data_IF_095393858030
#
_entry.id   IF_095393858030
#
_cell.length_a   1.000
_cell.length_b   1.000
_cell.length_c   1.000
_cell.angle_alpha   90.00
_cell.angle_beta   90.00
_cell.angle_gamma   90.00
#
_symmetry.space_group_name_H-M   'P 1'
#
loop_
_entity.id
_entity.type
_entity.pdbx_description
1 polymer ?
#
# COMPACT_ATOMS: atom_id res chain seq x y z
N UNK A 1 7.10 -13.60 3.35
CA UNK A 1 6.90 -12.68 2.92
C UNK A 1 7.84 -11.00 3.29
N UNK A 2 8.31 -11.05 4.61
CA UNK A 2 9.36 -10.28 5.40
C UNK A 2 10.65 -10.29 4.89
N UNK A 3 11.13 -11.42 5.05
CA UNK A 3 12.33 -11.91 5.13
C UNK A 3 12.83 -11.94 3.12
N UNK A 4 11.43 -12.52 2.61
CA UNK A 4 11.73 -11.99 1.06
C UNK A 4 12.65 -10.48 0.34
N UNK A 5 11.39 -10.10 1.23
CA UNK A 5 11.93 -8.49 0.84
C UNK A 5 13.06 -7.82 1.35
N UNK A 6 13.62 -8.46 2.46
CA UNK A 6 14.33 -8.15 3.25
C UNK A 6 15.43 -8.28 2.59
N UNK A 7 15.53 -9.47 1.34
CA UNK A 7 16.60 -10.01 0.68
C UNK A 7 16.92 -9.46 -0.37
N UNK A 8 16.15 -8.69 -0.99
CA UNK A 8 15.99 -8.11 -2.57
C UNK A 8 15.62 -6.50 -2.70
N UNK A 9 15.05 -5.97 -1.58
CA UNK A 9 14.75 -4.33 -1.38
C UNK A 9 16.11 -3.98 -0.80
N UNK A 10 16.31 -2.58 -1.92
CA UNK A 10 17.58 -1.57 -1.22
C UNK A 10 16.83 -0.41 -0.14
N UNK A 11 17.97 0.00 0.17
CA UNK A 11 17.98 0.95 1.07
C UNK A 11 16.74 2.54 0.68
N UNK A 12 16.92 2.23 -1.12
CA UNK A 12 16.10 3.73 -1.07
C UNK A 12 14.89 3.05 -2.08
N UNK A 13 14.50 1.97 -1.89
CA UNK A 13 13.29 1.65 -1.90
C UNK A 13 12.42 1.61 -0.86
N UNK A 14 11.18 1.33 -1.44
CA UNK A 14 9.69 1.46 -0.32
C UNK A 14 8.66 0.13 0.13
N UNK A 15 8.79 0.19 1.44
CA UNK A 15 7.57 -0.45 1.33
C UNK A 15 6.27 -0.49 1.85
N UNK A 16 5.52 -0.87 1.02
CA UNK A 16 4.46 -0.35 1.43
C UNK A 16 3.22 -1.42 2.22
N UNK A 17 2.52 -1.33 3.60
CA UNK A 17 1.86 -2.63 3.76
C UNK A 17 0.65 -2.14 3.87
N UNK A 18 -0.24 -3.10 2.40
CA UNK A 18 -1.44 -2.51 2.38
C UNK A 18 -2.60 -2.71 4.04
N UNK A 19 -3.28 -2.35 3.94
CA UNK A 19 -4.00 -2.41 5.66
C UNK A 19 -3.12 -2.82 6.79
N UNK A 20 -3.36 -2.11 7.67
CA UNK A 20 -2.87 -1.81 9.12
C UNK A 20 -2.70 -3.15 10.25
N UNK A 21 -4.19 -4.32 9.95
CA UNK A 21 -4.14 -5.52 9.88
C UNK A 21 -3.18 -6.44 9.75
N UNK A 22 -2.40 -6.11 8.42
CA UNK A 22 -0.89 -7.07 8.26
C UNK A 22 0.07 -6.50 8.70
N UNK A 23 0.00 -4.70 9.14
CA UNK A 23 1.12 -4.55 9.46
C UNK A 23 1.83 -4.46 11.00
N UNK A 24 0.88 -4.57 11.67
CA UNK A 24 1.95 -5.45 13.11
C UNK A 24 2.43 -6.50 12.93
N UNK A 25 1.99 -7.45 12.21
CA UNK A 25 2.70 -8.43 11.72
C UNK A 25 3.87 -8.17 11.09
N UNK A 26 3.98 -7.65 10.13
CA UNK A 26 4.76 -7.83 9.11
C UNK A 26 6.44 -6.79 9.73
N UNK A 27 5.76 -5.63 10.67
CA UNK A 27 7.00 -5.08 11.19
C UNK A 27 7.83 -5.97 12.54
N UNK A 28 7.03 -6.59 13.24
CA UNK A 28 7.27 -7.40 13.89
C UNK A 28 8.85 -8.52 13.19
N UNK A 29 8.53 -8.65 11.79
CA UNK A 29 9.62 -9.43 10.76
C UNK A 29 10.56 -8.89 10.38
N UNK A 30 10.17 -7.91 10.07
CA UNK A 30 10.62 -6.69 8.65
C UNK A 30 11.76 -6.23 9.70
N UNK A 31 12.84 -6.83 9.16
CA UNK A 31 14.33 -5.63 9.55
C UNK A 31 15.33 -5.72 8.28
N UNK A 32 14.85 -5.23 7.27
CA UNK A 32 15.46 -4.79 6.20
C UNK A 32 15.71 -3.19 5.91
N UNK A 33 16.52 -3.09 5.06
CA UNK A 33 16.78 -1.41 4.63
C UNK A 33 16.02 -0.26 4.29
N UNK A 34 14.98 -0.65 3.26
CA UNK A 34 14.21 -0.18 3.12
C UNK A 34 13.25 0.38 4.00
N UNK A 35 13.16 1.55 4.02
CA UNK A 35 11.66 1.44 4.55
C UNK A 35 10.40 1.78 4.88
N UNK A 36 9.60 1.53 5.52
CA UNK A 36 8.34 0.84 5.38
C UNK A 36 7.25 1.50 5.81
N UNK A 37 5.95 1.64 5.53
CA UNK A 37 4.89 2.49 6.22
C UNK A 37 3.83 1.49 6.16
N UNK A 38 2.71 1.69 6.76
CA UNK A 38 1.70 1.00 6.33
C UNK A 38 0.68 1.98 6.11
N UNK A 39 -0.57 1.48 5.44
CA UNK A 39 -1.85 2.17 4.70
C UNK A 39 -3.22 2.04 6.00
N UNK A 40 -3.61 2.82 6.83
CA UNK A 40 -3.39 4.29 6.93
C UNK A 40 -1.67 4.33 7.47
N UNK A 41 -1.21 5.08 6.95
CA UNK A 41 0.02 5.75 7.86
C UNK A 41 -0.32 6.43 9.40
N UNK A 42 0.35 5.02 9.97
CA UNK A 42 0.35 5.26 11.79
C UNK A 42 1.20 4.84 12.12
N UNK A 43 1.76 5.65 13.15
CA UNK A 43 3.08 6.10 14.00
C UNK A 43 3.50 4.71 14.93
N UNK A 44 2.17 4.51 15.30
CA UNK A 44 2.36 3.31 16.60
C UNK A 44 1.85 1.68 15.81
N UNK A 45 2.59 0.73 15.54
CA UNK A 45 2.19 -0.77 15.00
C UNK A 45 2.74 -1.77 15.96
N UNK A 46 2.92 -1.44 17.18
CA UNK A 46 3.20 -1.94 18.33
C UNK A 46 2.08 -3.53 18.61
N UNK A 47 0.97 -2.82 18.18
CA UNK A 47 -0.20 -3.47 18.54
C UNK A 47 -1.44 -2.36 17.59
N UNK A 48 -2.77 -3.33 17.47
CA UNK A 48 -3.48 -2.21 16.70
C UNK A 48 -4.01 -1.26 16.87
N UNK A 49 -3.36 -0.28 17.11
CA UNK A 49 -4.10 0.92 17.52
C UNK A 49 -5.06 1.81 16.72
N UNK A 50 -6.31 1.47 17.27
CA UNK A 50 -7.73 1.75 16.97
C UNK A 50 -8.19 3.34 16.91
N UNK A 51 -7.79 3.60 18.16
CA UNK A 51 -7.46 5.03 17.91
C UNK A 51 -6.80 5.92 17.28
N UNK A 52 -5.74 5.50 16.74
CA UNK A 52 -4.65 6.36 15.45
C UNK A 52 -5.35 6.31 14.39
N UNK A 53 -6.18 4.55 13.98
CA UNK A 53 -7.16 4.32 12.80
C UNK A 53 -8.01 5.30 12.71
N UNK A 54 -9.03 5.42 13.73
CA UNK A 54 -10.23 6.41 13.43
C UNK A 54 -9.75 7.83 13.68
N UNK A 55 -8.66 8.72 14.27
CA UNK A 55 -8.23 9.34 13.91
C UNK A 55 -7.84 9.60 12.78
N UNK A 56 -7.17 9.08 12.04
CA UNK A 56 -6.68 8.66 10.46
C UNK A 56 -8.11 8.97 9.70
N UNK A 57 -9.36 8.15 10.66
CA UNK A 57 -10.48 7.99 9.37
C UNK A 57 -11.37 9.60 9.44
N UNK A 58 -11.14 10.57 10.49
CA UNK A 58 -11.41 12.13 10.47
C UNK A 58 -10.78 12.96 9.71
N UNK A 59 -9.55 12.72 9.57
CA UNK A 59 -9.19 13.46 8.67
C UNK A 59 -9.23 13.09 6.86
N UNK A 60 -9.26 14.43 6.36
CA UNK A 60 -9.15 14.51 4.49
C UNK A 60 -8.13 13.93 3.94
N UNK A 61 -8.22 13.16 3.48
CA UNK A 61 -7.09 12.75 2.30
C UNK A 61 -6.26 12.18 3.33
N UNK A 62 -6.25 10.99 4.26
CA UNK A 62 -5.34 10.85 5.41
C UNK A 62 -4.26 10.07 5.21
N UNK A 63 -4.27 9.07 3.80
CA UNK A 63 -3.16 8.55 3.43
C UNK A 63 -2.30 9.18 2.14
N UNK A 64 -2.58 9.95 1.61
CA UNK A 64 -2.15 11.28 0.57
C UNK A 64 -0.38 11.11 1.03
N UNK A 65 0.24 11.42 1.94
CA UNK A 65 1.42 11.26 2.20
C UNK A 65 2.10 9.70 1.98
N UNK A 66 1.19 8.69 1.90
CA UNK A 66 2.01 7.50 1.60
C UNK A 66 1.87 7.07 -0.19
N UNK A 67 0.81 8.23 -0.63
CA UNK A 67 0.75 7.61 -2.27
C UNK A 67 1.61 8.86 -2.72
N UNK A 68 2.26 9.83 -2.35
CA UNK A 68 3.05 11.17 -2.20
C UNK A 68 4.23 10.05 -2.63
N UNK A 69 4.67 9.09 -1.33
CA UNK A 69 5.74 8.51 -1.11
C UNK A 69 5.97 7.20 -2.16
N UNK A 70 4.72 6.61 -3.05
CA UNK A 70 5.21 5.76 -3.75
C UNK A 70 5.38 6.33 -4.60
N UNK A 71 4.92 7.80 -5.38
CA UNK A 71 4.88 8.57 -6.09
C UNK A 71 6.66 8.68 -6.90
N UNK A 72 7.16 9.49 -5.48
CA UNK A 72 8.47 9.80 -5.64
C UNK A 72 9.65 8.63 -5.62
N UNK A 73 9.39 7.21 -5.06
CA UNK A 73 9.64 6.21 -4.64
C UNK A 73 9.83 5.93 -6.11
N UNK A 74 9.04 5.73 -7.46
CA UNK A 74 9.01 5.51 -8.26
C UNK A 74 9.64 6.63 -9.44
N UNK A 75 9.37 7.61 -9.28
CA UNK A 75 10.12 8.96 -9.86
C UNK A 75 11.54 8.71 -9.93
N UNK A 76 11.94 8.69 -8.85
CA UNK A 76 13.33 8.34 -8.31
C UNK A 76 14.23 7.31 -8.96
N UNK A 77 13.44 6.06 -9.46
CA UNK A 77 14.22 4.70 -10.29
C UNK A 77 14.16 4.15 -9.39
N UNK A 78 13.25 3.96 -7.79
CA UNK A 78 13.41 3.00 -7.17
C UNK A 78 12.16 2.32 -7.09
N UNK A 79 12.01 0.84 -6.38
CA UNK A 79 11.27 -0.06 -6.28
C UNK A 79 10.09 0.03 -5.07
N UNK A 80 8.98 0.25 -5.22
CA UNK A 80 7.91 -0.19 -4.36
C UNK A 80 7.34 -1.40 -3.97
N UNK A 81 7.18 -2.16 -3.02
CA UNK A 81 6.73 -3.30 -2.87
C UNK A 81 5.75 -3.00 -1.71
N UNK A 82 4.59 -3.70 -2.63
CA UNK A 82 3.30 -3.46 -1.90
C UNK A 82 2.86 -5.04 -1.17
N UNK A 83 3.18 -4.79 0.10
CA UNK A 83 2.62 -6.08 0.80
C UNK A 83 1.00 -6.17 1.79
N UNK A 84 0.28 -6.73 0.91
CA UNK A 84 -1.28 -6.76 1.13
C UNK A 84 -2.00 -7.87 0.07
N UNK A 85 -3.32 -7.78 0.24
CA UNK A 85 -4.26 -8.23 -0.96
C UNK A 85 -4.89 -7.16 -1.78
N UNK A 86 -3.67 -6.50 -2.76
CA UNK A 86 -3.66 -5.20 -3.49
C UNK A 86 -4.04 -6.07 -5.03
N UNK A 87 -5.22 -5.47 -5.61
CA UNK A 87 -5.75 -6.33 -6.90
C UNK A 87 -5.03 -5.06 -7.52
N UNK A 88 -4.27 -5.92 -8.61
CA UNK A 88 -2.66 -5.94 -9.21
C UNK A 88 -3.39 -5.55 -11.10
N UNK A 89 -4.67 -4.99 -10.89
CA UNK A 89 -5.45 -4.87 -12.59
C UNK A 89 -5.27 -3.27 -12.35
N UNK A 90 -4.78 -2.38 -13.51
CA UNK A 90 -4.33 -1.27 -14.21
C UNK A 90 -5.79 -0.22 -13.99
N UNK A 91 -6.37 0.22 -13.38
CA UNK A 91 -7.76 0.99 -13.75
C UNK A 91 -6.94 2.06 -14.46
N UNK A 92 -7.88 2.79 -15.20
CA UNK A 92 -7.83 3.81 -16.09
C UNK A 92 -8.16 5.13 -15.06
N UNK A 93 -8.73 5.39 -14.13
CA UNK A 93 -9.21 6.12 -13.71
C UNK A 93 -8.68 5.82 -11.80
N UNK A 94 -7.91 7.39 -11.48
CA UNK A 94 -7.98 7.35 -9.89
C UNK A 94 -9.39 6.72 -8.70
N UNK A 95 -9.33 5.99 -8.12
CA UNK A 95 -10.49 5.68 -7.35
C UNK A 95 -10.89 7.11 -6.28
N UNK A 96 -12.06 7.07 -6.44
CA UNK A 96 -12.59 8.29 -5.42
C UNK A 96 -12.47 8.27 -3.95
N UNK A 97 -11.72 9.70 -3.45
CA UNK A 97 -11.79 9.74 -2.09
C UNK A 97 -13.43 9.23 -1.30
N UNK A 98 -12.56 8.78 -0.13
CA UNK A 98 -14.03 8.56 0.78
C UNK A 98 -13.83 10.19 1.66
N UNK A 99 -14.67 10.52 2.12
CA UNK A 99 -14.98 11.41 3.03
C UNK A 99 -14.85 11.42 4.55
N UNK A 100 -14.07 12.33 5.13
CA UNK A 100 -13.56 12.06 6.55
C UNK A 100 -14.99 11.28 7.30
N UNK A 101 -14.90 10.74 8.30
CA UNK A 101 -16.06 10.48 9.61
C UNK A 101 -16.03 11.86 10.28
N UNK A 102 -16.95 12.01 10.81
CA UNK A 102 -18.81 11.39 10.35
C UNK A 102 -19.29 11.76 8.90
N UNK A 103 -18.14 12.68 8.53
CA UNK A 103 -19.32 13.06 7.16
C UNK A 103 -19.54 12.33 5.83
N UNK A 104 -19.58 11.33 6.14
CA UNK A 104 -19.64 10.25 5.42
C UNK A 104 -20.55 9.07 5.31
N UNK A 105 -21.27 8.51 4.32
CA UNK A 105 -22.47 7.31 4.71
C UNK A 105 -21.93 6.09 5.33
N UNK A 106 -20.50 6.18 5.85
CA UNK A 106 -19.68 5.01 5.99
C UNK A 106 -19.58 5.22 7.59
N UNK A 107 -19.76 6.21 7.82
CA UNK A 107 -19.35 6.87 9.27
C UNK A 107 -18.49 6.06 9.68
N UNK A 108 -17.75 5.65 11.19
CA UNK A 108 -17.08 4.99 11.62
C UNK A 108 -16.84 2.88 11.04
N UNK A 109 -17.50 3.05 10.34
CA UNK A 109 -17.24 1.40 9.57
C UNK A 109 -15.98 1.60 8.71
N UNK A 110 -15.19 0.68 9.25
CA UNK A 110 -13.49 1.20 9.05
C UNK A 110 -13.57 0.19 7.49
N UNK A 111 -14.22 -0.64 7.34
CA UNK A 111 -14.28 -1.56 6.10
C UNK A 111 -14.50 -0.85 4.96
N UNK A 112 -14.95 0.34 4.24
CA UNK A 112 -15.11 1.31 3.36
C UNK A 112 -13.81 1.83 3.22
N UNK A 113 -13.68 2.53 4.39
CA UNK A 113 -12.05 3.04 3.98
C UNK A 113 -11.12 2.10 3.85
N UNK A 114 -10.86 1.05 4.35
CA UNK A 114 -9.59 -0.16 3.72
C UNK A 114 -9.90 -0.65 2.33
N UNK A 115 -11.15 -1.02 1.77
CA UNK A 115 -11.39 -1.13 0.68
C UNK A 115 -10.90 0.35 -0.43
N UNK A 116 -11.40 1.54 -0.32
CA UNK A 116 -10.70 2.72 -0.72
C UNK A 116 -9.41 3.58 -0.78
N UNK A 117 -9.07 2.83 0.40
CA UNK A 117 -7.62 2.90 1.06
C UNK A 117 -6.83 2.27 -0.06
N UNK A 118 -6.85 0.94 0.11
CA UNK A 118 -6.35 -0.29 -0.85
C UNK A 118 -6.52 0.00 -2.57
N UNK A 119 -7.23 0.48 -2.87
CA UNK A 119 -7.93 1.14 -4.41
C UNK A 119 -6.55 2.31 -4.54
N UNK A 120 -6.91 3.17 -3.70
CA UNK A 120 -5.93 4.39 -3.85
C UNK A 120 -4.38 4.05 -3.48
N UNK A 121 -3.77 2.67 -3.04
CA UNK A 121 -2.67 2.43 -3.27
C UNK A 121 -2.32 1.65 -4.35
N UNK A 122 -3.13 0.51 -5.14
CA UNK A 122 -3.39 -0.26 -6.02
C UNK A 122 -3.02 0.90 -7.21
N UNK A 123 -3.73 1.89 -7.21
CA UNK A 123 -4.02 2.62 -8.47
C UNK A 123 -2.46 3.26 -8.58
N UNK A 124 -1.88 4.46 -7.24
CA UNK A 124 -0.72 5.05 -7.16
C UNK A 124 0.61 3.92 -7.55
N UNK A 125 0.74 3.11 -7.06
CA UNK A 125 1.78 1.78 -7.53
C UNK A 125 1.66 1.87 -9.15
N UNK A 126 0.46 1.47 -9.54
CA UNK A 126 0.26 1.00 -11.06
C UNK A 126 0.57 1.88 -12.10
N UNK A 127 -0.44 2.66 -11.72
CA UNK A 127 -0.48 4.44 -12.91
C UNK A 127 0.77 4.21 -14.02
N UNK A 128 1.84 4.44 -12.92
CA UNK A 128 3.18 5.00 -13.65
C UNK A 128 3.99 3.73 -13.26
N UNK A 129 4.42 2.43 -12.68
CA UNK A 129 4.77 1.66 -13.11
C UNK A 129 5.27 1.52 -14.47
N UNK A 130 6.31 0.64 -14.63
CA UNK A 130 6.82 0.23 -15.89
C UNK A 130 6.11 -1.77 -15.69
N UNK A 131 6.87 -2.26 -14.36
CA UNK A 131 7.21 -3.56 -14.37
C UNK A 131 5.52 -3.82 -12.95
N UNK A 132 5.15 -4.88 -12.62
CA UNK A 132 4.68 -5.65 -11.72
C UNK A 132 5.19 -7.01 -11.90
N UNK A 133 5.66 -7.35 -10.37
CA UNK A 133 5.71 -8.73 -10.60
C UNK A 133 5.41 -9.25 -8.77
N UNK A 134 4.75 -10.45 -9.18
CA UNK A 134 4.58 -11.43 -7.70
C UNK A 134 5.95 -11.71 -6.67
N UNK A 135 6.22 -11.34 -5.65
CA UNK A 135 7.71 -11.84 -5.01
C UNK A 135 6.92 -13.00 -4.75
N UNK A 136 7.39 -14.23 -5.21
CA UNK A 136 7.52 -15.39 -4.62
C UNK A 136 7.86 -15.69 -3.17
N UNK A 137 6.89 -16.43 -2.61
CA UNK A 137 7.07 -16.83 -0.84
C UNK A 137 7.11 -18.12 -1.16
N UNK A 138 8.28 -19.30 -0.90
CA UNK A 138 8.28 -20.74 -0.94
C UNK A 138 7.06 -20.99 0.47
N UNK A 139 6.10 -21.87 0.82
CA UNK A 139 5.15 -22.37 1.56
C UNK A 139 4.72 -23.83 1.06
N UNK A 140 5.14 -24.79 1.94
CA UNK A 140 4.87 -26.02 1.84
C UNK A 140 3.70 -26.44 2.02
N UNK A 141 3.19 -25.68 2.55
CA UNK A 141 1.83 -26.52 2.78
C UNK A 141 1.02 -25.13 2.45
N UNK A 142 -0.82 -25.78 2.47
CA UNK A 142 -1.78 -24.61 1.92
C UNK A 142 -1.78 -23.46 3.15
N UNK A 143 -2.31 -22.59 2.66
CA UNK A 143 -2.24 -20.98 2.76
C UNK A 143 -3.68 -21.08 3.11
N UNK A 144 -4.56 -20.30 3.93
CA UNK A 144 -6.14 -20.18 3.80
C UNK A 144 -6.19 -18.71 2.47
N UNK A 145 -6.81 -18.77 1.83
CA UNK A 145 -6.76 -17.89 1.23
C UNK A 145 -7.37 -15.93 2.23
N UNK A 146 -7.50 -16.10 2.67
CA UNK A 146 -7.68 -14.54 3.74
C UNK A 146 -6.63 -14.74 4.34
N UNK A 147 -5.87 -15.49 4.55
CA UNK A 147 -3.90 -15.27 5.32
C UNK A 147 -3.06 -15.20 3.78
N UNK A 148 -3.03 -15.48 3.00
CA UNK A 148 -2.43 -15.89 1.88
C UNK A 148 -1.92 -13.76 1.11
N UNK A 149 -1.43 -13.62 2.25
CA UNK A 149 -0.85 -12.23 2.10
C UNK A 149 0.54 -12.50 1.04
N UNK A 150 0.43 -11.74 0.01
CA UNK A 150 1.21 -11.54 -1.25
C UNK A 150 1.85 -10.09 -0.96
N UNK A 151 2.75 -9.80 -1.47
CA UNK A 151 4.00 -9.05 -1.78
C UNK A 151 4.17 -8.66 -3.50
N UNK A 152 4.09 -7.72 -4.00
CA UNK A 152 4.01 -7.12 -5.43
C UNK A 152 5.54 -5.74 -5.27
N UNK A 153 6.06 -6.61 -6.17
CA UNK A 153 7.17 -5.30 -6.59
C UNK A 153 7.03 -4.55 -7.86
N UNK A 154 6.70 -3.34 -7.78
CA UNK A 154 6.51 -2.88 -8.66
C UNK A 154 7.66 -1.81 -9.22
N UNK A 155 8.12 -1.20 -10.20
CA UNK A 155 9.46 -0.70 -10.66
C UNK A 155 8.98 0.11 -12.09
N UNK A 156 10.06 0.98 -12.20
CA UNK A 156 9.88 2.34 -13.12
C UNK A 156 9.21 3.22 -13.48
N UNK A 157 9.29 4.13 -14.04
CA UNK A 157 8.50 5.49 -13.89
C UNK A 157 7.74 5.60 -15.90
N UNK A 158 6.69 5.44 -15.95
CA UNK A 158 5.84 6.22 -16.75
C UNK A 158 5.17 7.41 -16.66
N UNK A 159 5.53 8.63 -17.84
CA UNK A 159 4.93 9.52 -17.76
C UNK A 159 3.29 9.10 -18.33
N UNK A 160 2.58 9.78 -17.02
CA UNK A 160 0.66 9.64 -17.57
C UNK A 160 0.87 10.14 -19.16
N UNK A 161 0.46 9.04 -19.66
CA UNK A 161 -0.36 9.55 -21.38
C UNK A 161 -0.79 10.78 -21.12
N UNK A 162 -0.28 11.88 -21.70
CA UNK A 162 -0.74 13.16 -22.58
C UNK A 162 -2.15 12.56 -22.74
N UNK A 163 -3.18 13.35 -21.64
CA UNK A 163 -4.54 13.31 -22.51
C UNK A 163 -4.26 14.02 -23.54
N UNK A 164 -4.14 13.57 -24.86
CA UNK A 164 -4.51 14.40 -26.24
C UNK A 164 -5.48 15.83 -26.09
N UNK A 165 -5.05 17.25 -25.75
CA UNK A 165 -5.98 17.67 -26.12
C UNK A 165 -6.28 18.28 -27.68
N UNK A 166 -6.40 17.74 -28.23
CA UNK A 166 -6.69 18.27 -29.71
C UNK A 166 -8.14 18.19 -29.42
#
# INVERSE_FOLDING_TARGET
TAAAIKQHARASDLVVVDNFFYAVSFYRYYHGKAPCLSVPGISDLSLHRWDLVKDTMSRPQPIQPVLERIDQTLRSGHDVYVVGSVPLSRTAAAPPDLPAAPQTTAMWQLRPYIVRWTSQVAYAAQAHARHGMIIPVPCEQPVSNVEDVHAYVVSGWREPALANLQ
#
